data_IF_798060888778
#
_entry.id   IF_798060888778
#
_cell.length_a   1.000
_cell.length_b   1.000
_cell.length_c   1.000
_cell.angle_alpha   90.00
_cell.angle_beta   90.00
_cell.angle_gamma   90.00
#
_symmetry.space_group_name_H-M   'P 1'
#
loop_
_entity.id
_entity.type
_entity.pdbx_description
1 polymer ?
#
# COMPACT_ATOMS: atom_id res chain seq x y z
N UNK A 1 -1.39 24.54 28.78
CA UNK A 1 -1.15 25.41 27.54
C UNK A 1 -1.61 24.92 25.92
N UNK A 2 -2.32 25.24 25.52
CA UNK A 2 -2.58 24.98 24.25
C UNK A 2 -1.37 25.01 23.51
N UNK A 3 -0.83 23.85 22.75
CA UNK A 3 0.29 24.44 21.98
C UNK A 3 -1.06 24.93 20.39
N UNK A 4 -1.38 26.26 19.98
CA UNK A 4 -2.30 26.32 18.70
C UNK A 4 -1.46 25.76 17.25
N UNK A 5 -1.99 24.99 16.50
CA UNK A 5 -1.45 24.79 15.36
C UNK A 5 -1.63 26.27 14.41
N UNK A 6 -0.79 26.76 13.88
CA UNK A 6 -0.60 27.37 12.94
C UNK A 6 -1.98 27.44 12.00
N UNK A 7 -3.34 27.93 12.05
CA UNK A 7 -4.12 28.18 10.50
C UNK A 7 -3.22 28.64 9.48
N UNK A 8 -4.13 27.34 8.47
CA UNK A 8 -3.88 27.96 6.73
C UNK A 8 -3.63 29.30 6.25
N UNK A 9 -2.73 29.25 5.64
CA UNK A 9 -2.72 29.82 4.29
C UNK A 9 -3.33 29.11 3.16
N UNK A 10 -4.61 29.86 2.62
CA UNK A 10 -5.28 28.68 1.47
C UNK A 10 -4.78 29.23 0.40
N UNK A 11 -3.40 28.45 -0.17
CA UNK A 11 -2.44 27.92 -1.30
C UNK A 11 -3.70 27.02 -2.06
N UNK A 12 -4.33 26.95 -2.81
CA UNK A 12 -5.01 26.18 -3.53
C UNK A 12 -4.65 24.31 -3.85
N UNK A 13 -5.72 23.88 -2.83
CA UNK A 13 -5.50 22.47 -2.36
C UNK A 13 -5.14 21.42 -3.65
N UNK A 14 -4.80 21.78 -4.95
CA UNK A 14 -4.47 21.22 -6.11
C UNK A 14 -2.68 21.69 -6.18
N UNK A 15 -1.92 22.65 -5.74
CA UNK A 15 -0.65 23.16 -6.01
C UNK A 15 -0.21 22.55 -4.88
N UNK A 16 -0.53 22.80 -3.56
CA UNK A 16 -0.01 21.80 -2.57
C UNK A 16 0.14 20.45 -2.95
N UNK A 17 -0.87 19.47 -3.54
CA UNK A 17 -0.72 18.20 -3.49
C UNK A 17 0.48 18.02 -4.72
N UNK A 18 0.53 19.15 -5.71
CA UNK A 18 1.44 18.74 -6.52
C UNK A 18 2.86 19.02 -6.18
N UNK A 19 3.12 19.89 -5.26
CA UNK A 19 4.73 20.41 -4.93
C UNK A 19 4.90 19.18 -3.95
N UNK A 20 4.05 18.17 -3.55
CA UNK A 20 4.52 17.16 -2.53
C UNK A 20 4.55 16.34 -3.24
N UNK A 21 3.95 15.98 -3.96
CA UNK A 21 3.73 14.67 -5.16
C UNK A 21 5.49 15.12 -5.86
N UNK A 22 5.94 15.91 -6.15
CA UNK A 22 7.16 16.31 -6.94
C UNK A 22 8.28 16.14 -5.70
N UNK A 23 8.24 16.34 -4.21
CA UNK A 23 8.89 15.71 -3.26
C UNK A 23 8.97 14.22 -3.60
N UNK A 24 8.06 13.63 -3.21
CA UNK A 24 7.66 12.19 -2.95
C UNK A 24 9.20 11.75 -4.32
N UNK A 25 8.39 11.88 -5.47
CA UNK A 25 9.14 11.22 -6.26
C UNK A 25 10.66 11.58 -6.35
N UNK A 26 11.27 13.16 -6.27
CA UNK A 26 12.36 13.30 -6.53
C UNK A 26 13.29 12.83 -5.33
N UNK A 27 12.59 11.98 -4.02
CA UNK A 27 12.71 11.03 -3.12
C UNK A 27 13.44 9.96 -3.28
N UNK A 28 13.05 9.25 -4.33
CA UNK A 28 12.72 7.57 -4.98
C UNK A 28 14.03 7.77 -5.56
N UNK A 29 14.84 7.20 -5.40
CA UNK A 29 16.37 6.29 -5.86
C UNK A 29 16.47 5.33 -7.15
N UNK A 30 16.85 5.34 -7.63
CA UNK A 30 17.33 4.63 -9.10
C UNK A 30 18.59 3.74 -8.68
N UNK A 31 18.30 2.55 -8.19
CA UNK A 31 19.30 1.42 -8.50
C UNK A 31 19.18 0.64 -10.03
N UNK A 32 20.25 1.14 -10.79
CA UNK A 32 20.28 0.32 -12.17
C UNK A 32 20.74 -1.35 -11.43
N UNK A 33 20.56 -2.16 -12.28
CA UNK A 33 21.57 -3.67 -11.96
C UNK A 33 20.91 -3.90 -10.79
N UNK A 34 20.11 -3.54 -9.72
CA UNK A 34 20.12 -4.45 -9.04
C UNK A 34 18.82 -4.74 -8.43
N UNK A 35 18.58 -6.56 -8.03
CA UNK A 35 19.42 -7.11 -7.61
C UNK A 35 20.39 -7.44 -8.49
N UNK A 36 19.62 -7.62 -9.59
CA UNK A 36 19.93 -8.32 -10.90
C UNK A 36 20.45 -7.38 -12.26
N UNK A 37 21.53 -7.56 -12.93
CA UNK A 37 21.53 -7.26 -13.62
C UNK A 37 20.14 -7.13 -15.10
N UNK A 38 19.76 -5.36 -15.53
CA UNK A 38 18.86 -5.61 -16.68
C UNK A 38 17.32 -4.55 -15.53
N UNK A 39 17.69 -5.01 -14.48
CA UNK A 39 16.62 -4.69 -13.09
C UNK A 39 16.81 -3.25 -12.85
N UNK A 40 15.84 -2.28 -12.91
CA UNK A 40 16.03 -1.10 -12.48
C UNK A 40 15.02 -0.77 -11.06
N UNK A 41 15.74 -1.02 -9.90
CA UNK A 41 15.27 -1.26 -8.65
C UNK A 41 14.66 0.50 -8.18
N UNK A 42 13.95 0.66 -7.75
CA UNK A 42 13.17 2.00 -7.03
C UNK A 42 13.42 1.77 -5.67
N UNK A 43 14.17 2.74 -5.02
CA UNK A 43 14.71 2.47 -3.77
C UNK A 43 13.08 3.45 -2.87
N UNK A 44 12.06 3.32 -2.33
CA UNK A 44 11.23 4.23 -1.39
C UNK A 44 11.72 4.37 0.02
N UNK A 45 13.09 3.95 0.58
CA UNK A 45 13.85 4.34 1.74
C UNK A 45 14.03 5.65 2.09
N UNK A 46 13.84 6.42 1.15
CA UNK A 46 14.03 7.82 1.66
C UNK A 46 12.77 8.56 1.85
N UNK A 47 11.92 8.24 1.01
CA UNK A 47 10.29 8.87 1.52
C UNK A 47 9.66 8.04 2.49
N UNK A 48 10.50 6.94 2.83
CA UNK A 48 9.69 6.90 4.47
C UNK A 48 10.31 7.25 5.57
N UNK A 49 11.59 7.88 5.36
CA UNK A 49 12.52 8.13 6.25
C UNK A 49 12.31 9.61 6.38
N UNK A 50 11.64 10.40 5.61
CA UNK A 50 11.33 11.85 5.37
C UNK A 50 9.43 12.02 6.44
N UNK A 51 9.46 12.56 7.74
CA UNK A 51 8.33 13.01 8.18
C UNK A 51 7.01 13.27 7.56
N UNK A 52 7.85 14.26 6.71
CA UNK A 52 6.52 14.89 6.01
C UNK A 52 6.37 14.12 4.72
N UNK A 53 7.08 13.64 4.02
CA UNK A 53 6.19 12.51 2.95
C UNK A 53 5.11 11.39 3.32
N UNK A 54 6.27 11.10 4.88
CA UNK A 54 4.80 10.11 5.22
C UNK A 54 3.52 10.64 6.10
N UNK A 55 3.72 12.02 6.02
CA UNK A 55 2.16 13.19 6.49
C UNK A 55 1.66 12.67 5.37
N UNK A 56 2.28 13.51 4.64
CA UNK A 56 1.76 13.59 2.93
C UNK A 56 1.08 12.50 2.11
N UNK A 57 1.56 11.45 2.44
CA UNK A 57 0.87 10.05 1.77
C UNK A 57 -0.20 10.05 2.48
N UNK A 58 -0.18 10.15 4.07
CA UNK A 58 -1.86 9.79 4.74
C UNK A 58 -2.72 10.59 4.24
N UNK A 59 -2.32 11.84 3.85
CA UNK A 59 -3.81 12.87 3.73
C UNK A 59 -4.19 12.64 2.20
N UNK A 60 -2.85 12.09 1.60
CA UNK A 60 -3.27 12.03 -0.28
C UNK A 60 -3.80 10.36 -0.13
N UNK A 61 -3.90 9.76 0.41
CA UNK A 61 -4.59 8.30 0.64
C UNK A 61 -6.14 8.75 1.09
N UNK A 62 -5.96 9.42 2.38
CA UNK A 62 -7.09 9.93 3.25
C UNK A 62 -8.25 10.62 1.95
N UNK A 63 -7.75 11.86 1.20
CA UNK A 63 -8.74 12.10 0.20
C UNK A 63 -9.14 11.43 -0.83
N UNK A 64 -8.57 10.26 -1.15
CA UNK A 64 -8.94 9.18 -1.95
C UNK A 64 -10.01 7.96 -1.49
N UNK A 65 -10.08 8.13 -0.38
CA UNK A 65 -10.71 6.84 0.29
C UNK A 65 -11.63 7.35 1.55
N UNK A 66 -11.62 8.81 1.68
CA UNK A 66 -12.73 9.52 2.72
C UNK A 66 -14.03 9.14 2.53
N UNK A 67 -14.42 8.67 1.73
CA UNK A 67 -15.90 8.63 1.31
C UNK A 67 -16.37 7.13 1.16
N UNK A 68 -15.22 6.08 1.68
CA UNK A 68 -15.75 5.06 1.41
C UNK A 68 -15.39 4.34 2.96
N UNK A 69 -16.28 3.25 3.37
CA UNK A 69 -16.36 2.79 4.93
C UNK A 69 -14.66 1.77 4.52
N UNK A 70 -13.95 1.34 5.28
CA UNK A 70 -12.94 0.97 5.61
C UNK A 70 -13.28 -0.07 7.37
N UNK A 71 -13.05 -0.95 7.52
CA UNK A 71 -12.44 -2.24 8.48
C UNK A 71 -11.29 -2.02 9.34
N UNK A 72 -10.62 -2.00 8.23
CA UNK A 72 -9.04 -2.28 8.67
C UNK A 72 -8.28 -2.03 7.27
N UNK A 73 -7.20 -1.47 7.92
CA UNK A 73 -5.74 -1.62 6.45
C UNK A 73 -4.72 -2.28 6.72
N UNK A 74 -5.01 -3.43 5.62
CA UNK A 74 -3.95 -4.42 5.36
C UNK A 74 -2.48 -3.71 4.58
N UNK A 75 -1.67 -4.21 5.48
CA UNK A 75 -0.27 -4.06 5.00
C UNK A 75 0.47 -5.65 4.57
N UNK A 76 1.15 -5.43 3.30
CA UNK A 76 1.89 -6.80 2.75
C UNK A 76 3.01 -6.90 3.28
N UNK A 77 4.02 -7.45 3.97
CA UNK A 77 5.30 -7.80 4.25
C UNK A 77 6.09 -7.19 3.33
N UNK A 78 7.30 -6.68 3.34
CA UNK A 78 7.50 -5.88 4.70
C UNK A 78 7.24 -4.52 4.62
N UNK A 79 7.54 -3.55 3.25
CA UNK A 79 7.30 -2.42 3.27
C UNK A 79 5.92 -1.64 3.12
N UNK A 80 5.26 -2.43 2.77
CA UNK A 80 3.68 -2.30 2.81
C UNK A 80 3.09 -2.05 4.43
N UNK A 81 4.07 -2.32 5.54
CA UNK A 81 3.59 -2.23 6.83
C UNK A 81 3.92 -0.74 7.05
N UNK A 82 4.51 -0.36 6.44
CA UNK A 82 5.04 1.70 6.88
C UNK A 82 3.57 2.05 6.44
N UNK A 83 3.01 1.99 4.92
CA UNK A 83 2.29 2.92 4.31
C UNK A 83 0.96 2.60 5.30
N UNK A 84 0.70 0.93 5.35
CA UNK A 84 -0.76 0.45 6.05
C UNK A 84 -0.93 1.10 7.82
N UNK A 85 0.11 1.28 8.42
CA UNK A 85 0.53 2.03 9.62
C UNK A 85 -0.36 3.24 9.39
N UNK A 86 0.43 4.01 8.69
CA UNK A 86 0.43 5.63 8.43
C UNK A 86 -1.28 5.90 8.18
N UNK A 87 -1.81 5.03 7.09
CA UNK A 87 -3.36 4.67 6.34
C UNK A 87 -3.95 4.31 8.00
N UNK A 88 -3.39 3.51 8.56
CA UNK A 88 -4.64 3.09 9.76
C UNK A 88 -4.88 4.28 10.71
N UNK A 89 -3.12 5.00 11.21
CA UNK A 89 -3.66 5.98 12.16
C UNK A 89 -4.26 6.99 11.34
N UNK A 90 -3.93 7.25 10.45
CA UNK A 90 -5.15 8.02 9.45
C UNK A 90 -6.75 7.86 9.65
N UNK A 91 -6.97 7.16 9.31
CA UNK A 91 -8.62 6.31 8.81
C UNK A 91 -8.98 6.01 9.95
N UNK A 92 -8.34 5.62 11.45
CA UNK A 92 -8.22 5.82 12.82
C UNK A 92 -8.94 4.23 12.77
N UNK A 93 -8.19 3.41 11.88
CA UNK A 93 -8.49 2.10 11.50
C UNK A 93 -7.51 0.92 12.52
N UNK A 94 -7.73 -0.42 12.75
CA UNK A 94 -6.64 -1.37 12.99
C UNK A 94 -5.89 -1.61 11.26
N UNK A 95 -4.61 -2.20 11.60
CA UNK A 95 -3.61 -2.49 10.54
C UNK A 95 -3.79 -4.14 10.65
N UNK A 96 -3.94 -4.87 9.23
CA UNK A 96 -4.05 -6.08 9.37
C UNK A 96 -2.25 -6.39 8.88
N UNK A 97 -1.79 -7.66 9.21
CA UNK A 97 -0.34 -7.73 8.56
C UNK A 97 -0.36 -9.26 7.56
N UNK A 98 -0.55 -9.20 6.29
CA UNK A 98 -0.11 -10.03 5.52
C UNK A 98 1.63 -10.47 5.54
N UNK A 99 2.00 -11.43 5.76
CA UNK A 99 2.97 -11.74 5.81
C UNK A 99 3.52 -13.44 5.27
N UNK A 100 4.94 -13.37 4.78
CA UNK A 100 5.42 -14.61 4.34
C UNK A 100 5.70 -15.88 5.33
N UNK A 101 4.57 -16.84 4.67
CA UNK A 101 5.04 -18.12 5.32
C UNK A 101 5.27 -18.39 6.25
N UNK A 102 5.13 -18.70 7.83
CA UNK A 102 5.89 -19.66 8.65
C UNK A 102 6.17 -18.24 9.69
N UNK A 103 5.42 -16.78 9.16
CA UNK A 103 5.31 -15.71 10.18
C UNK A 103 4.91 -15.65 10.87
N UNK A 104 3.32 -16.38 11.57
CA UNK A 104 2.47 -16.08 11.77
C UNK A 104 2.11 -16.97 12.99
N UNK A 105 1.86 -16.98 14.34
CA UNK A 105 1.47 -18.20 15.13
C UNK A 105 0.10 -18.23 15.03
N UNK A 106 -0.80 -19.56 15.42
CA UNK A 106 -1.92 -20.15 15.12
C UNK A 106 -2.13 -20.36 14.11
N UNK A 107 -3.42 -20.48 13.60
CA UNK A 107 -4.09 -20.87 12.39
C UNK A 107 -4.46 -20.10 11.54
N UNK A 108 -3.19 -19.61 10.37
CA UNK A 108 -3.43 -19.21 9.09
C UNK A 108 -4.01 -19.91 8.11
N UNK A 109 -4.51 -18.69 7.22
CA UNK A 109 -5.37 -18.69 5.97
C UNK A 109 -3.56 -18.96 5.26
N UNK A 110 -3.45 -19.59 3.92
CA UNK A 110 -2.30 -19.13 2.65
C UNK A 110 -2.81 -19.04 1.39
N UNK A 111 -1.74 -18.29 0.81
CA UNK A 111 -2.15 -17.96 -0.16
C UNK A 111 -0.88 -17.92 -0.93
N UNK A 112 -0.89 -19.12 -1.94
CA UNK A 112 0.31 -19.43 -3.16
C UNK A 112 0.50 -18.37 -4.36
N UNK A 113 1.82 -17.42 -4.89
CA UNK A 113 1.37 -16.52 -5.99
C UNK A 113 3.04 -17.09 -6.29
N UNK A 114 2.73 -16.20 -7.71
CA UNK A 114 3.77 -16.44 -8.34
C UNK A 114 4.58 -15.36 -8.15
N UNK A 115 6.29 -15.38 -8.07
CA UNK A 115 7.26 -14.58 -7.86
C UNK A 115 8.08 -14.65 -9.09
N UNK A 116 8.94 -13.21 -9.61
CA UNK A 116 9.76 -13.71 -10.81
C UNK A 116 10.69 -14.93 -10.91
N UNK A 117 11.11 -15.29 -9.79
CA UNK A 117 12.03 -16.80 -9.75
C UNK A 117 11.23 -17.38 -8.41
N UNK A 118 10.08 -18.55 -9.12
CA UNK A 118 9.25 -19.24 -8.22
C UNK A 118 7.62 -18.70 -7.94
N UNK A 119 7.35 -19.53 -6.94
CA UNK A 119 6.51 -19.54 -6.05
C UNK A 119 6.66 -18.88 -4.83
N UNK A 120 6.27 -18.16 -3.83
CA UNK A 120 5.94 -17.16 -2.59
C UNK A 120 4.81 -17.92 -2.32
N UNK A 121 4.74 -17.92 -0.71
CA UNK A 121 3.63 -18.30 0.07
C UNK A 121 3.24 -17.07 1.25
N UNK A 122 1.66 -16.30 1.09
CA UNK A 122 2.02 -15.78 2.01
C UNK A 122 0.69 -15.76 3.08
N UNK A 123 0.48 -15.33 3.95
CA UNK A 123 -0.33 -15.42 5.02
C UNK A 123 -1.39 -14.91 6.00
N UNK A 124 -2.65 -15.03 6.73
CA UNK A 124 -3.02 -13.82 7.45
C UNK A 124 -3.46 -14.92 8.72
N UNK A 125 -4.15 -14.85 9.30
CA UNK A 125 -4.55 -15.35 10.71
C UNK A 125 -6.12 -15.10 10.38
N UNK A 126 -6.20 -16.70 10.74
CA UNK A 126 -8.46 -17.11 10.24
C UNK A 126 -8.98 -16.10 10.88
N UNK A 127 -8.61 -15.99 11.97
CA UNK A 127 -9.35 -15.30 12.94
C UNK A 127 -9.79 -13.27 12.68
N UNK A 128 -8.67 -13.11 11.82
CA UNK A 128 -8.58 -11.70 12.11
C UNK A 128 -9.30 -10.54 11.41
N UNK A 129 -9.76 -11.49 10.29
CA UNK A 129 -11.05 -10.65 9.32
C UNK A 129 -12.09 -11.37 9.66
N UNK A 130 -13.58 -10.55 9.68
CA UNK A 130 -15.21 -11.24 10.09
C UNK A 130 -15.67 -11.08 8.83
N UNK A 131 -16.83 -11.97 8.72
CA UNK A 131 -17.46 -11.79 7.29
C UNK A 131 -17.60 -10.29 6.49
N UNK A 132 -17.46 -9.78 5.68
CA UNK A 132 -18.10 -8.90 5.02
C UNK A 132 -17.51 -7.23 5.67
N UNK A 133 -16.45 -7.77 6.66
CA UNK A 133 -15.43 -6.56 6.91
C UNK A 133 -15.18 -5.68 5.26
N UNK A 134 -14.85 -4.52 5.60
CA UNK A 134 -14.21 -3.92 4.18
C UNK A 134 -12.27 -3.44 4.75
N UNK A 135 -11.75 -4.10 3.74
CA UNK A 135 -10.28 -3.95 3.61
C UNK A 135 -9.31 -3.18 2.53
N UNK A 136 -9.15 -2.13 3.05
CA UNK A 136 -8.32 -1.39 2.16
C UNK A 136 -6.75 -2.26 2.22
N UNK A 137 -6.14 -2.64 0.61
CA UNK A 137 -4.64 -2.85 0.82
C UNK A 137 -3.65 -1.85 0.58
N UNK A 138 -2.79 -1.85 1.32
CA UNK A 138 -1.49 -1.09 1.24
C UNK A 138 0.03 -1.79 0.91
N UNK A 139 0.83 -1.35 -0.04
CA UNK A 139 2.04 -1.64 -0.13
C UNK A 139 2.94 -0.35 -1.34
N UNK A 140 4.19 -0.61 -1.06
CA UNK A 140 5.08 0.38 -1.16
C UNK A 140 4.82 0.86 -2.41
N UNK A 141 5.04 -0.66 -3.70
CA UNK A 141 5.18 -0.65 -4.72
C UNK A 141 4.26 -1.48 -5.55
N UNK A 142 3.95 -1.17 -6.77
CA UNK A 142 2.96 -2.04 -7.61
C UNK A 142 3.67 -2.20 -8.76
N UNK A 143 4.29 -3.74 -9.10
CA UNK A 143 5.16 -4.14 -10.33
C UNK A 143 4.36 -5.20 -11.16
N UNK A 144 4.22 -6.11 -11.04
CA UNK A 144 3.71 -7.30 -11.78
C UNK A 144 1.76 -7.75 -11.18
N UNK A 145 1.85 -7.36 -9.98
CA UNK A 145 0.35 -7.38 -9.73
C UNK A 145 0.35 -8.57 -8.53
N UNK A 146 0.71 -9.58 -9.04
CA UNK A 146 0.79 -11.11 -8.50
C UNK A 146 0.61 -10.65 -7.01
N UNK A 147 1.64 -10.35 -6.33
CA UNK A 147 1.84 -10.18 -4.72
C UNK A 147 -0.04 -9.01 -4.15
N UNK A 148 -0.09 -8.26 -5.00
CA UNK A 148 -1.09 -7.63 -4.46
C UNK A 148 -2.64 -8.43 -5.04
N UNK A 149 -2.70 -9.31 -6.56
CA UNK A 149 -3.90 -10.07 -6.48
C UNK A 149 -3.78 -11.19 -5.08
N UNK A 150 -2.99 -11.86 -4.62
CA UNK A 150 -2.72 -12.89 -3.93
C UNK A 150 -3.38 -12.20 -2.25
N UNK A 151 -2.81 -11.38 -2.09
CA UNK A 151 -3.23 -10.38 -0.88
C UNK A 151 -4.95 -10.48 -0.78
N UNK A 152 -5.18 -10.03 -1.71
CA UNK A 152 -7.05 -10.02 -2.11
C UNK A 152 -7.47 -11.32 -2.00
N UNK A 153 -7.01 -12.19 -2.83
CA UNK A 153 -7.70 -13.50 -2.49
C UNK A 153 -7.34 -13.83 -1.02
N UNK A 154 -6.54 -13.96 -0.27
CA UNK A 154 -6.09 -14.16 1.14
C UNK A 154 -7.54 -13.71 1.85
N UNK A 155 -8.02 -12.19 1.49
CA UNK A 155 -8.84 -11.79 2.15
C UNK A 155 -10.56 -12.34 2.22
N UNK A 156 -10.68 -12.20 0.42
CA UNK A 156 -11.58 -12.66 -0.04
C UNK A 156 -12.12 -14.10 1.00
N UNK A 157 -10.84 -15.23 1.23
CA UNK A 157 -11.35 -16.38 1.07
C UNK A 157 -11.37 -16.42 2.69
N UNK A 158 -10.97 -15.09 3.69
CA UNK A 158 -11.46 -15.14 4.77
C UNK A 158 -12.97 -14.66 4.70
N UNK A 159 -13.65 -14.11 3.88
CA UNK A 159 -14.84 -13.66 3.97
C UNK A 159 -14.82 -11.83 3.81
N UNK A 160 -13.96 -11.39 4.40
CA UNK A 160 -13.50 -9.96 3.70
C UNK A 160 -13.76 -9.26 2.59
N UNK A 161 -14.30 -7.81 2.40
CA UNK A 161 -14.34 -7.15 0.75
C UNK A 161 -12.51 -6.57 1.05
N UNK A 162 -12.49 -6.42 -0.21
CA UNK A 162 -11.48 -5.74 -0.85
C UNK A 162 -11.95 -4.15 -1.63
N UNK A 163 -11.90 -3.32 -1.12
CA UNK A 163 -12.31 -2.63 -1.38
C UNK A 163 -11.16 -1.25 -2.47
N UNK A 164 -10.38 -1.64 -2.32
CA UNK A 164 -9.00 -1.55 -2.97
C UNK A 164 -7.56 -1.39 -2.73
N UNK A 165 -6.48 -1.08 -3.49
CA UNK A 165 -4.93 -0.92 -3.14
C UNK A 165 -4.87 0.63 -3.44
N UNK A 166 -4.07 0.96 -2.37
CA UNK A 166 -3.07 2.07 -2.29
C UNK A 166 -1.47 1.83 -2.08
N UNK A 167 -0.97 2.43 -3.45
CA UNK A 167 0.54 2.10 -3.64
C UNK A 167 0.94 3.72 -3.58
N UNK A 168 1.74 3.38 -2.59
CA UNK A 168 2.99 4.52 -3.56
C UNK A 168 3.39 5.07 -4.74
N UNK A 169 4.07 3.95 -5.30
CA UNK A 169 4.56 3.50 -6.87
C UNK A 169 4.08 2.71 -7.76
N UNK A 170 3.32 3.01 -8.89
CA UNK A 170 3.11 1.97 -9.98
C UNK A 170 3.85 2.05 -10.92
N UNK A 171 4.72 0.80 -11.25
CA UNK A 171 5.24 0.40 -12.66
C UNK A 171 4.64 0.36 -13.60
N UNK A 172 4.24 1.03 -14.52
CA UNK A 172 2.78 1.03 -15.59
C UNK A 172 3.32 -0.47 -16.39
N UNK A 173 4.57 0.02 -17.05
CA UNK A 173 4.93 -1.17 -18.37
C UNK A 173 4.84 -2.11 -17.24
N UNK A 174 5.02 -2.78 -16.34
CA UNK A 174 5.04 -4.35 -15.77
C UNK A 174 3.02 -5.28 -15.21
N UNK A 175 2.20 -3.60 -15.70
CA UNK A 175 0.89 -4.33 -16.01
C UNK A 175 0.03 -4.48 -15.09
N UNK A 176 0.69 -4.54 -13.67
CA UNK A 176 0.62 -4.91 -12.05
C UNK A 176 -1.02 -4.43 -12.09
N UNK A 177 -1.32 -2.50 -12.13
CA UNK A 177 -2.16 -1.49 -12.02
C UNK A 177 -3.48 -2.40 -12.96
N UNK A 178 -2.83 -2.79 -14.27
CA UNK A 178 -4.05 -3.44 -15.29
C UNK A 178 -4.61 -4.93 -15.02
N UNK A 179 -3.68 -5.63 -14.28
CA UNK A 179 -3.99 -6.54 -14.09
C UNK A 179 -5.63 -6.45 -13.12
N UNK A 180 -5.10 -5.43 -11.85
CA UNK A 180 -6.00 -5.74 -10.65
C UNK A 180 -7.44 -4.81 -10.99
N UNK A 181 -7.08 -3.31 -11.84
CA UNK A 181 -7.94 -3.03 -12.59
C UNK A 181 -9.10 -3.92 -12.93
N UNK A 182 -8.83 -4.92 -14.00
CA UNK A 182 -9.22 -5.54 -14.96
C UNK A 182 -10.34 -7.12 -13.77
N UNK A 183 -9.72 -7.38 -13.18
CA UNK A 183 -10.19 -8.33 -12.06
C UNK A 183 -11.35 -7.41 -11.22
N UNK A 184 -11.91 -5.72 -11.53
CA UNK A 184 -12.89 -4.97 -10.98
C UNK A 184 -12.40 -4.39 -9.28
N UNK A 185 -11.19 -4.27 -9.19
CA UNK A 185 -10.78 -3.59 -7.94
C UNK A 185 -10.23 -2.61 -8.40
N UNK A 186 -10.13 -1.56 -7.30
CA UNK A 186 -9.91 -0.09 -7.31
C UNK A 186 -8.47 0.05 -7.29
N UNK A 187 -7.40 0.67 -7.81
CA UNK A 187 -6.42 0.88 -7.43
C UNK A 187 -5.99 2.16 -7.34
N UNK A 188 -5.19 3.20 -6.40
CA UNK A 188 -4.66 4.24 -6.15
C UNK A 188 -3.49 4.18 -6.07
N UNK A 189 -2.63 5.00 -6.93
CA UNK A 189 -0.94 4.88 -7.03
C UNK A 189 -0.68 6.56 -6.73
N UNK A 190 -0.15 6.99 -6.00
CA UNK A 190 0.69 8.12 -6.07
C UNK A 190 1.53 8.59 -6.96
N UNK A 191 2.59 7.74 -7.73
CA UNK A 191 3.72 7.95 -8.36
C UNK A 191 3.70 6.56 -9.23
N UNK A 192 3.02 7.10 -10.85
CA UNK A 192 3.44 6.18 -11.74
C UNK A 192 4.39 6.08 -12.87
N UNK A 193 5.28 5.53 -12.78
CA UNK A 193 6.77 5.13 -13.76
C UNK A 193 5.88 4.29 -15.29
#
# INVERSE_FOLDING_TARGET
MLFGCPRNVFYGHEKFMDMDKGRIQSLIKDYPDFPKQGILFRDLTPVFRDGHSLAFLGEYFYENFKNTHIDYVAGIEARGFVLSTVLGLKFNRGVLMIRKAGKLPGNTVKQKYDIEYGNAIMELQHESIKKNEDILIADDLLATGGTAFAAAKLIEELGGNVIGFAFVVELSALGGGKLLREKGYSVHSMVVY
#
